data_IF_294978678758
#
_entry.id   IF_294978678758
#
_cell.length_a   1.000
_cell.length_b   1.000
_cell.length_c   1.000
_cell.angle_alpha   90.00
_cell.angle_beta   90.00
_cell.angle_gamma   90.00
#
_symmetry.space_group_name_H-M   'P 1'
#
loop_
_entity.id
_entity.type
_entity.pdbx_description
1 polymer ?
#
# COMPACT_ATOMS: atom_id res chain seq x y z
N UNK A 1 -74.33 -28.22 -5.29
CA UNK A 1 -73.17 -26.76 -4.28
C UNK A 1 -71.78 -27.28 -4.59
N UNK A 2 -70.94 -26.83 -5.21
CA UNK A 2 -69.55 -27.18 -5.95
C UNK A 2 -68.81 -25.64 -5.78
N UNK A 3 -67.79 -25.11 -4.61
CA UNK A 3 -67.03 -24.02 -4.41
C UNK A 3 -65.98 -24.12 -5.44
N UNK A 4 -65.49 -23.66 -6.50
CA UNK A 4 -64.17 -23.14 -7.30
C UNK A 4 -62.99 -22.64 -6.27
N UNK A 5 -62.21 -23.29 -5.77
CA UNK A 5 -60.81 -23.02 -5.32
C UNK A 5 -59.97 -22.08 -5.96
N UNK A 6 -59.84 -20.57 -5.40
CA UNK A 6 -58.87 -19.82 -6.73
C UNK A 6 -57.62 -19.82 -5.54
N UNK A 7 -56.33 -20.81 -6.01
CA UNK A 7 -54.78 -20.67 -5.86
C UNK A 7 -54.36 -19.34 -6.00
N UNK A 8 -54.17 -18.36 -4.96
CA UNK A 8 -53.45 -17.31 -5.38
C UNK A 8 -52.17 -17.45 -4.73
N UNK A 9 -51.06 -17.65 -6.61
CA UNK A 9 -49.67 -17.73 -6.18
C UNK A 9 -48.76 -16.38 -6.05
N UNK A 10 -48.56 -16.42 -4.46
CA UNK A 10 -47.68 -15.00 -4.54
C UNK A 10 -46.09 -15.60 -5.03
N UNK A 11 -45.58 -14.16 -5.92
CA UNK A 11 -44.77 -14.60 -6.59
C UNK A 11 -43.60 -13.62 -5.51
N UNK A 12 -42.63 -14.33 -4.83
CA UNK A 12 -41.45 -13.22 -4.17
C UNK A 12 -40.46 -13.30 -5.22
N UNK A 13 -40.07 -11.82 -5.75
CA UNK A 13 -39.06 -11.71 -5.72
C UNK A 13 -38.05 -10.86 -5.12
N UNK A 14 -37.23 -11.94 -5.08
CA UNK A 14 -35.44 -11.81 -4.62
C UNK A 14 -34.96 -10.26 -5.38
N UNK A 15 -35.03 -9.46 -4.81
CA UNK A 15 -34.17 -8.00 -5.14
C UNK A 15 -32.77 -8.64 -4.18
N UNK A 16 -31.84 -8.91 -5.12
CA UNK A 16 -30.45 -9.14 -4.27
C UNK A 16 -29.63 -7.83 -5.00
N UNK A 17 -29.30 -7.26 -3.92
CA UNK A 17 -28.46 -5.88 -3.86
C UNK A 17 -27.19 -6.85 -4.03
N UNK A 18 -26.67 -6.75 -5.09
CA UNK A 18 -25.70 -6.42 -5.67
C UNK A 18 -24.25 -6.11 -4.64
N UNK A 19 -23.31 -6.35 -3.63
CA UNK A 19 -22.83 -5.65 -2.71
C UNK A 19 -21.49 -4.92 -3.89
N UNK A 20 -21.87 -3.58 -4.21
CA UNK A 20 -20.54 -3.01 -4.87
C UNK A 20 -19.23 -3.11 -4.20
N UNK A 21 -18.36 -3.41 -4.83
CA UNK A 21 -17.14 -3.92 -4.22
C UNK A 21 -16.52 -2.39 -3.67
N UNK A 22 -16.51 -2.53 -2.40
CA UNK A 22 -15.39 -1.07 -2.17
C UNK A 22 -14.21 -1.17 -2.93
N UNK A 23 -14.16 0.60 -3.62
CA UNK A 23 -12.63 0.61 -3.85
C UNK A 23 -11.92 0.95 -2.47
N UNK A 24 -10.29 0.12 -2.82
CA UNK A 24 -9.71 0.33 -2.09
C UNK A 24 -8.55 1.52 -2.83
N UNK A 25 -7.57 2.33 -2.03
CA UNK A 25 -6.85 3.22 -2.38
C UNK A 25 -5.26 2.38 -2.39
N UNK A 26 -4.60 2.81 -3.62
CA UNK A 26 -3.71 1.80 -3.66
C UNK A 26 -2.40 2.72 -3.89
N UNK A 27 -1.31 2.65 -3.41
CA UNK A 27 -0.08 3.36 -3.65
C UNK A 27 1.11 2.17 -4.03
N UNK A 28 1.78 2.89 -5.02
CA UNK A 28 2.97 1.94 -5.90
C UNK A 28 3.99 3.20 -5.89
N UNK A 29 5.55 2.46 -5.77
CA UNK A 29 6.43 3.63 -6.07
C UNK A 29 6.61 3.15 -7.72
N UNK A 30 7.02 4.02 -8.02
CA UNK A 30 7.65 3.95 -10.19
C UNK A 30 8.67 4.53 -9.82
N UNK A 31 9.67 3.94 -11.07
CA UNK A 31 10.62 4.90 -11.29
C UNK A 31 10.69 6.27 -12.16
N UNK A 32 11.97 7.15 -11.66
CA UNK A 32 12.19 6.74 -10.46
C UNK A 32 12.44 7.16 -9.21
N UNK A 33 11.29 7.97 -9.01
CA UNK A 33 10.34 8.01 -7.59
C UNK A 33 9.56 8.68 -7.67
N UNK A 34 8.75 8.48 -8.10
CA UNK A 34 7.16 8.85 -8.22
C UNK A 34 6.55 7.84 -6.93
N UNK A 35 5.29 8.67 -6.37
CA UNK A 35 4.66 7.61 -5.09
C UNK A 35 2.86 7.93 -6.37
N UNK A 36 3.07 6.72 -6.51
CA UNK A 36 1.56 6.76 -7.37
C UNK A 36 0.28 6.18 -6.37
N UNK A 37 -0.65 6.98 -6.62
CA UNK A 37 -2.20 6.70 -6.17
C UNK A 37 -3.21 6.30 -7.03
N UNK A 38 -4.00 5.08 -6.95
CA UNK A 38 -5.10 4.81 -7.68
C UNK A 38 -6.06 4.37 -7.19
N UNK A 39 -7.54 4.08 -7.54
CA UNK A 39 -8.69 3.28 -7.16
C UNK A 39 -8.46 1.58 -7.50
N UNK A 40 -8.71 0.89 -6.74
CA UNK A 40 -8.35 -0.59 -7.05
C UNK A 40 -9.49 -0.92 -8.02
N UNK A 41 -10.64 -0.39 -8.19
CA UNK A 41 -11.80 -0.07 -9.17
C UNK A 41 -11.42 0.39 -10.57
N UNK A 42 -10.20 1.39 -10.52
CA UNK A 42 -10.22 1.95 -11.73
C UNK A 42 -8.84 2.07 -11.90
N UNK A 43 -7.70 1.19 -12.00
CA UNK A 43 -5.86 1.09 -11.88
C UNK A 43 -5.43 1.60 -12.82
N UNK A 44 -6.03 2.00 -13.93
CA UNK A 44 -5.75 3.22 -15.39
C UNK A 44 -5.81 4.74 -14.81
N UNK A 45 -6.68 4.54 -14.24
CA UNK A 45 -6.87 5.88 -14.09
C UNK A 45 -6.15 6.71 -12.72
N UNK A 46 -5.04 7.14 -13.05
CA UNK A 46 -4.23 8.10 -12.05
C UNK A 46 -4.83 9.30 -11.37
N UNK A 47 -4.87 8.86 -9.68
CA UNK A 47 -5.53 9.54 -9.45
C UNK A 47 -4.48 10.83 -8.62
N UNK A 48 -3.44 10.59 -8.52
CA UNK A 48 -2.01 11.20 -7.67
C UNK A 48 -0.95 10.71 -8.15
N UNK A 49 0.08 11.67 -8.86
CA UNK A 49 1.93 10.89 -9.06
C UNK A 49 2.52 11.81 -8.55
N UNK A 50 3.27 11.97 -7.29
CA UNK A 50 3.94 13.02 -6.41
C UNK A 50 5.37 12.09 -6.31
N UNK A 51 6.49 13.28 -7.11
CA UNK A 51 7.64 13.04 -6.70
C UNK A 51 7.85 12.59 -5.68
N UNK A 52 8.68 11.68 -5.00
CA UNK A 52 9.26 11.45 -3.61
C UNK A 52 10.67 12.15 -3.45
N UNK A 53 10.95 12.86 -2.12
CA UNK A 53 11.50 13.79 -1.90
C UNK A 53 12.04 13.62 -0.33
N UNK A 54 13.41 14.16 0.12
CA UNK A 54 13.89 14.26 1.28
C UNK A 54 14.59 12.87 1.34
N UNK A 55 14.87 12.36 0.33
CA UNK A 55 15.96 10.95 0.62
C UNK A 55 17.44 11.67 0.71
N UNK A 56 18.63 10.88 1.15
CA UNK A 56 19.24 11.13 1.14
C UNK A 56 20.24 10.53 -0.16
N UNK A 57 21.32 11.48 -0.54
CA UNK A 57 22.18 11.06 -1.95
C UNK A 57 22.18 9.86 -2.59
N UNK A 58 21.67 8.82 -3.61
CA UNK A 58 21.89 8.01 -4.10
C UNK A 58 21.10 6.83 -3.51
N UNK A 59 20.31 7.35 -2.75
CA UNK A 59 18.78 6.71 -2.35
C UNK A 59 17.73 6.39 -3.33
N UNK A 60 17.61 5.27 -3.16
CA UNK A 60 16.12 4.45 -4.58
C UNK A 60 15.26 4.46 -3.46
N UNK A 61 13.72 4.00 -3.48
CA UNK A 61 12.78 3.47 -2.38
C UNK A 61 12.97 1.87 -3.12
N UNK A 62 12.90 1.03 -2.03
CA UNK A 62 12.78 -0.24 -2.14
C UNK A 62 11.83 -0.90 -2.21
N UNK A 63 10.88 -0.78 -0.75
CA UNK A 63 9.73 -0.70 -0.74
C UNK A 63 8.90 0.19 0.11
N UNK A 64 7.72 -0.11 0.09
CA UNK A 64 6.72 0.52 1.09
C UNK A 64 5.30 -0.33 1.97
N UNK A 65 4.70 0.06 2.88
CA UNK A 65 3.81 -0.05 3.56
C UNK A 65 2.84 0.79 4.63
N UNK A 66 1.82 0.97 5.18
CA UNK A 66 1.06 1.20 5.59
C UNK A 66 1.22 0.77 7.30
N UNK A 67 1.26 1.10 8.80
CA UNK A 67 1.88 0.98 9.98
C UNK A 67 0.16 1.62 10.20
N UNK A 68 -0.24 0.07 10.59
CA UNK A 68 -2.29 -0.05 11.24
C UNK A 68 -3.09 0.72 11.91
N UNK A 69 -1.79 1.01 12.92
CA UNK A 69 -2.10 1.87 14.09
C UNK A 69 -2.43 3.48 13.95
N UNK A 70 -1.32 3.91 12.85
CA UNK A 70 -1.61 5.27 12.79
C UNK A 70 -1.93 5.77 11.02
N UNK A 71 -2.04 4.67 10.32
CA UNK A 71 -2.42 5.00 9.28
C UNK A 71 -0.85 5.92 8.33
N UNK A 72 0.36 5.82 8.75
CA UNK A 72 1.35 6.68 8.00
C UNK A 72 1.88 5.71 7.49
N UNK A 73 2.31 6.68 6.17
CA UNK A 73 2.86 5.42 5.21
C UNK A 73 4.87 5.56 5.54
N UNK A 74 4.96 4.66 5.31
CA UNK A 74 6.11 4.08 5.22
C UNK A 74 7.42 3.77 4.30
N UNK A 75 8.98 4.21 3.81
CA UNK A 75 9.68 3.22 3.01
C UNK A 75 10.92 3.07 3.34
N UNK A 76 11.33 2.41 2.17
CA UNK A 76 12.70 1.94 2.67
C UNK A 76 13.62 2.76 1.96
N UNK A 77 14.41 4.04 2.11
CA UNK A 77 15.64 4.55 1.11
C UNK A 77 16.64 3.64 1.18
N UNK A 78 17.49 3.15 0.28
CA UNK A 78 18.04 2.43 -0.56
C UNK A 78 19.71 3.02 -1.30
N UNK A 79 20.53 2.91 -0.78
CA UNK A 79 21.93 3.34 -1.39
C UNK A 79 22.49 1.45 -1.83
N UNK A 80 22.29 1.30 -3.00
CA UNK A 80 22.36 -0.07 -3.59
C UNK A 80 24.33 0.04 -3.62
N UNK A 81 24.91 -0.88 -3.69
CA UNK A 81 26.28 -1.53 -3.55
C UNK A 81 26.57 -2.93 -3.34
N UNK A 82 28.15 -2.85 -2.91
CA UNK A 82 28.44 -4.31 -2.83
C UNK A 82 27.74 -4.57 -1.20
N UNK A 83 27.29 -3.66 -0.51
CA UNK A 83 26.57 -3.70 0.33
C UNK A 83 25.97 -2.50 1.11
N UNK A 84 24.15 -2.83 0.55
CA UNK A 84 23.35 -1.87 0.72
C UNK A 84 23.70 -1.00 1.97
N UNK A 85 22.97 0.26 1.47
CA UNK A 85 22.76 1.42 2.89
C UNK A 85 21.11 1.17 2.62
N UNK A 86 20.38 1.28 3.90
CA UNK A 86 19.00 1.07 4.15
C UNK A 86 18.89 2.15 5.21
N UNK A 87 17.61 2.68 4.69
CA UNK A 87 17.17 3.93 6.22
C UNK A 87 15.62 3.90 5.46
N UNK A 88 15.02 4.08 7.03
CA UNK A 88 13.19 4.01 7.19
C UNK A 88 12.88 5.27 7.52
N UNK A 89 12.16 5.66 5.68
CA UNK A 89 11.34 6.78 6.15
C UNK A 89 9.97 7.13 6.49
N UNK A 90 9.39 8.07 7.31
CA UNK A 90 7.90 8.17 6.65
C UNK A 90 7.52 9.05 5.86
N UNK A 91 6.81 8.71 5.14
CA UNK A 91 6.49 9.55 3.48
C UNK A 91 5.22 9.87 3.36
N UNK A 92 5.31 11.38 3.58
CA UNK A 92 3.93 12.17 3.29
C UNK A 92 3.11 11.55 1.91
N UNK A 93 1.67 11.09 1.42
CA UNK A 93 1.05 10.41 0.37
C UNK A 93 0.70 11.12 -0.09
N UNK A 94 0.09 12.85 0.47
CA UNK A 94 -0.23 13.68 -0.28
C UNK A 94 1.01 14.84 -1.49
N UNK A 95 1.97 14.88 -0.71
CA UNK A 95 3.32 15.77 -1.03
C UNK A 95 4.40 14.73 -1.98
N UNK A 96 4.42 13.73 -1.23
CA UNK A 96 5.54 12.76 -1.29
C UNK A 96 6.97 13.05 -0.64
N UNK A 97 6.78 13.78 0.46
CA UNK A 97 8.13 14.35 1.59
C UNK A 97 8.16 13.07 2.24
N UNK A 98 9.19 12.50 2.06
CA UNK A 98 10.11 11.28 3.19
C UNK A 98 11.11 12.36 4.00
N UNK A 99 10.53 12.01 5.45
CA UNK A 99 11.48 12.13 6.70
C UNK A 99 11.88 11.23 7.39
N UNK A 100 13.14 11.10 7.41
CA UNK A 100 13.81 10.00 8.08
C UNK A 100 13.34 10.19 9.48
N UNK A 101 13.51 8.08 10.19
CA UNK A 101 12.58 8.78 11.18
C UNK A 101 13.49 8.76 11.95
N UNK A 102 13.38 9.69 13.08
CA UNK A 102 14.38 10.27 14.18
C UNK A 102 14.47 9.17 15.22
N UNK A 103 16.05 9.32 15.03
CA UNK A 103 16.94 8.24 15.86
C UNK A 103 16.91 7.02 15.41
N UNK A 104 16.54 6.47 14.13
CA UNK A 104 17.06 5.19 13.27
C UNK A 104 18.12 4.94 12.76
N UNK A 105 19.03 4.19 13.19
CA UNK A 105 20.13 3.93 12.26
C UNK A 105 20.14 2.95 10.89
N UNK A 106 21.16 3.78 10.09
CA UNK A 106 20.89 3.07 8.91
C UNK A 106 21.62 1.58 9.19
N UNK A 107 20.72 0.17 8.37
CA UNK A 107 21.59 -1.27 8.50
C UNK A 107 21.69 -1.47 7.21
N UNK A 108 22.51 -2.52 7.27
CA UNK A 108 23.50 -2.89 5.78
C UNK A 108 22.81 -4.20 5.39
N UNK A 109 22.59 -4.64 4.29
CA UNK A 109 22.16 -5.70 3.65
C UNK A 109 23.24 -6.46 2.66
N UNK A 110 23.80 -6.99 1.96
CA UNK A 110 24.95 -7.37 1.24
C UNK A 110 23.84 -8.37 0.56
N UNK A 111 24.07 -8.52 -0.91
CA UNK A 111 23.75 -9.18 -1.94
C UNK A 111 22.40 -9.00 -2.17
N UNK A 112 21.46 -7.87 -1.55
CA UNK A 112 19.92 -7.72 -2.20
C UNK A 112 19.43 -7.17 -3.34
N UNK A 113 18.88 -7.58 -3.95
CA UNK A 113 18.92 -6.80 -5.08
C UNK A 113 17.11 -6.16 -5.41
N UNK A 114 15.81 -6.69 -4.35
CA UNK A 114 15.19 -6.34 -4.06
C UNK A 114 14.55 -6.69 -2.70
N UNK A 115 13.56 -5.81 -1.97
CA UNK A 115 12.96 -5.24 -1.05
C UNK A 115 11.61 -5.26 -0.51
N UNK A 116 11.26 -6.25 0.65
CA UNK A 116 9.81 -5.59 0.91
C UNK A 116 9.77 -5.27 2.36
N UNK A 117 8.89 -4.24 2.44
CA UNK A 117 8.56 -3.66 4.19
C UNK A 117 7.39 -4.61 4.56
N UNK A 118 6.97 -4.37 5.44
CA UNK A 118 5.78 -4.63 6.62
C UNK A 118 5.73 -4.22 7.71
N UNK A 119 4.72 -4.07 8.11
CA UNK A 119 4.34 -3.91 9.64
C UNK A 119 3.55 -4.98 10.32
N UNK A 120 3.95 -5.71 11.07
CA UNK A 120 3.31 -6.64 12.21
C UNK A 120 2.01 -5.71 12.85
N UNK A 121 0.95 -6.11 12.32
CA UNK A 121 -0.26 -5.20 13.19
C UNK A 121 -0.08 -5.55 14.67
N UNK A 122 0.20 -6.54 15.35
CA UNK A 122 0.17 -6.89 17.02
C UNK A 122 1.01 -6.32 17.34
N UNK A 123 2.31 -6.70 17.39
CA UNK A 123 3.72 -5.94 17.94
C UNK A 123 4.08 -4.54 17.70
N UNK A 124 3.39 -3.85 16.35
CA UNK A 124 3.72 -2.68 16.00
C UNK A 124 5.29 -2.35 16.02
N UNK A 125 6.18 -3.38 14.76
CA UNK A 125 7.07 -3.37 14.25
C UNK A 125 7.51 -4.25 13.10
N UNK A 126 8.54 -2.87 12.06
CA UNK A 126 8.78 -3.23 10.87
C UNK A 126 9.15 -4.60 10.59
N UNK A 127 9.21 -4.88 9.47
CA UNK A 127 9.61 -6.23 9.09
C UNK A 127 10.33 -6.02 7.64
N UNK A 128 11.90 -6.40 7.45
CA UNK A 128 12.39 -6.35 6.16
C UNK A 128 12.85 -7.00 6.27
N UNK A 129 12.71 -8.11 4.32
CA UNK A 129 12.62 -9.09 3.45
C UNK A 129 13.11 -8.50 2.48
N UNK A 130 14.55 -9.59 1.83
CA UNK A 130 14.98 -9.54 0.43
C UNK A 130 15.29 -10.85 -0.41
N UNK A 131 15.65 -10.61 -1.44
CA UNK A 131 15.92 -11.83 -2.27
C UNK A 131 17.16 -12.65 -2.52
N UNK A 132 17.99 -11.99 -1.09
CA UNK A 132 19.48 -13.05 -0.67
C UNK A 132 19.09 -14.03 -0.13
#
# INVERSE_FOLDING_TARGET
>A
MRIPAFAVAAVFALLSTAAVAAADVIYVVAPPYFLVQFDSLTPGALQRVVVISGLQAGERIGGIDFRPRTGQLYGLGIVDGATDTIRVYRIDPLTGAATLIPGSTPFTVTNGDDYGLDFNPTVDRIRVTNDA
#
